data_IF_998624836506
#
_entry.id   IF_998624836506
#
_cell.length_a   1.000
_cell.length_b   1.000
_cell.length_c   1.000
_cell.angle_alpha   90.00
_cell.angle_beta   90.00
_cell.angle_gamma   90.00
#
_symmetry.space_group_name_H-M   'P 1'
#
loop_
_entity.id
_entity.type
_entity.pdbx_description
1 polymer ?
#
# COMPACT_ATOMS: atom_id res chain seq x y z
N UNK A 1 13.75 -13.80 -14.00
CA UNK A 1 14.79 -12.60 -15.22
C UNK A 1 15.80 -11.75 -14.08
N UNK A 2 17.02 -11.69 -14.45
CA UNK A 2 17.75 -10.32 -14.69
C UNK A 2 17.11 -8.89 -14.30
N UNK A 3 17.63 -8.51 -13.47
CA UNK A 3 17.32 -7.04 -13.33
C UNK A 3 17.38 -5.89 -14.48
N UNK A 4 16.82 -5.44 -15.38
CA UNK A 4 17.33 -3.93 -16.41
C UNK A 4 17.17 -2.42 -15.53
N UNK A 5 18.59 -2.51 -15.26
CA UNK A 5 18.95 -1.13 -15.02
C UNK A 5 18.41 0.40 -15.74
N UNK A 6 19.01 -0.29 -16.86
CA UNK A 6 19.01 0.57 -18.03
C UNK A 6 17.58 0.92 -18.30
N UNK A 7 16.82 -0.32 -18.60
CA UNK A 7 15.27 0.25 -18.85
C UNK A 7 14.70 1.05 -17.48
N UNK A 8 15.23 0.40 -16.90
CA UNK A 8 14.50 1.03 -15.30
C UNK A 8 14.95 3.11 -14.84
N UNK A 9 16.41 3.51 -15.73
CA UNK A 9 16.97 5.04 -15.50
C UNK A 9 16.01 5.41 -16.53
N UNK A 10 15.56 4.71 -17.91
CA UNK A 10 15.36 5.43 -18.65
C UNK A 10 13.80 5.49 -18.67
N UNK A 11 13.30 5.05 -17.83
CA UNK A 11 11.30 5.02 -17.78
C UNK A 11 11.87 5.94 -16.19
N UNK A 12 12.17 5.87 -15.22
CA UNK A 12 11.83 6.57 -14.13
C UNK A 12 12.70 8.06 -14.38
N UNK A 13 13.79 8.09 -14.82
CA UNK A 13 14.88 9.23 -14.93
C UNK A 13 14.52 9.96 -13.83
N UNK A 14 15.59 9.27 -13.17
CA UNK A 14 15.20 9.81 -11.64
C UNK A 14 16.53 11.24 -11.27
N UNK A 15 17.75 11.62 -12.63
CA UNK A 15 18.03 11.98 -12.14
C UNK A 15 17.85 14.14 -12.90
N UNK A 16 16.16 13.68 -13.47
CA UNK A 16 15.58 14.82 -14.31
C UNK A 16 14.41 15.18 -12.87
N UNK A 17 14.37 14.24 -12.07
CA UNK A 17 13.46 14.58 -11.42
C UNK A 17 13.78 15.37 -9.93
N UNK A 18 13.52 16.94 -10.25
CA UNK A 18 14.11 17.71 -9.36
C UNK A 18 13.22 18.61 -8.68
N UNK A 19 12.04 18.87 -8.75
CA UNK A 19 11.04 19.59 -8.51
C UNK A 19 10.36 18.63 -7.05
N UNK A 20 10.04 19.19 -6.16
CA UNK A 20 9.72 18.33 -4.38
C UNK A 20 8.22 18.11 -5.32
N UNK A 21 7.72 16.83 -4.61
CA UNK A 21 6.62 16.41 -4.09
C UNK A 21 5.46 16.94 -3.93
N UNK A 22 4.60 17.42 -4.48
CA UNK A 22 3.24 18.26 -3.58
C UNK A 22 1.73 17.10 -3.81
N UNK A 23 1.34 17.16 -2.37
CA UNK A 23 0.23 16.97 -2.35
C UNK A 23 -1.12 17.49 -3.52
N UNK A 24 -1.63 16.60 -4.80
CA UNK A 24 -2.47 17.14 -5.78
C UNK A 24 -4.15 17.08 -4.67
N UNK A 25 -4.38 18.31 -5.03
CA UNK A 25 -6.28 18.39 -4.27
C UNK A 25 -6.46 17.20 -4.29
N UNK A 26 -7.72 17.15 -3.77
CA UNK A 26 -8.76 15.91 -3.78
C UNK A 26 -9.45 15.80 -5.20
N UNK A 27 -9.52 16.77 -5.59
CA UNK A 27 -10.51 16.87 -6.95
C UNK A 27 -9.55 15.89 -7.90
N UNK A 28 -8.51 15.85 -7.78
CA UNK A 28 -7.08 15.54 -9.03
C UNK A 28 -7.33 13.69 -8.63
N UNK A 29 -7.87 13.33 -7.50
CA UNK A 29 -7.28 12.34 -7.18
C UNK A 29 -8.55 11.33 -6.91
N UNK A 30 -8.66 10.09 -7.48
CA UNK A 30 -9.76 8.99 -7.67
C UNK A 30 -9.95 8.78 -6.35
N UNK A 31 -11.41 8.96 -5.85
CA UNK A 31 -11.69 8.36 -4.56
C UNK A 31 -12.59 7.07 -4.48
N UNK A 32 -12.52 5.92 -3.19
CA UNK A 32 -13.44 5.53 -3.32
C UNK A 32 -14.94 4.82 -3.59
N UNK A 33 -15.66 6.46 -2.72
CA UNK A 33 -16.63 7.09 -3.12
C UNK A 33 -17.07 7.10 -4.32
N UNK A 34 -16.29 7.20 -5.11
CA UNK A 34 -16.32 7.78 -6.75
C UNK A 34 -16.76 6.07 -7.51
N UNK A 35 -16.29 5.83 -7.21
CA UNK A 35 -15.92 4.42 -7.76
C UNK A 35 -17.06 3.55 -8.00
N UNK A 36 -17.31 2.73 -9.15
CA UNK A 36 -18.11 1.87 -9.01
C UNK A 36 -18.04 0.93 -8.70
N UNK A 37 -19.26 -0.13 -7.55
CA UNK A 37 -18.41 -1.25 -6.69
C UNK A 37 -17.86 -2.19 -7.55
N UNK A 38 -18.39 -2.79 -8.64
CA UNK A 38 -17.98 -3.54 -9.48
C UNK A 38 -16.51 -2.63 -10.76
N UNK A 39 -15.69 -3.67 -10.54
CA UNK A 39 -14.48 -3.31 -11.51
C UNK A 39 -13.55 -3.81 -11.79
N UNK A 40 -12.18 -3.26 -12.19
CA UNK A 40 -11.01 -4.02 -12.06
C UNK A 40 -10.29 -4.14 -10.57
N UNK A 41 -9.39 -5.26 -11.21
CA UNK A 41 -8.61 -5.92 -9.61
C UNK A 41 -8.05 -5.06 -9.38
N UNK A 42 -8.03 -5.46 -7.77
CA UNK A 42 -7.71 -4.61 -7.01
C UNK A 42 -6.19 -5.45 -5.99
N UNK A 43 -5.21 -4.11 -5.71
CA UNK A 43 -4.10 -4.99 -4.99
C UNK A 43 -4.30 -4.30 -4.00
N UNK A 44 -4.59 -4.64 -2.78
CA UNK A 44 -4.67 -4.34 -1.21
C UNK A 44 -3.83 -3.68 -0.28
N UNK A 45 -3.10 -2.46 -0.18
CA UNK A 45 -1.94 -1.70 0.75
C UNK A 45 -2.86 -2.02 2.54
N UNK A 46 -1.27 -2.71 2.87
CA UNK A 46 -1.35 -2.92 4.03
C UNK A 46 -2.86 -1.93 5.37
N UNK A 47 -2.71 -0.43 4.59
CA UNK A 47 -3.36 0.25 5.15
C UNK A 47 -5.08 -0.41 5.75
N UNK A 48 -4.97 -0.93 4.54
CA UNK A 48 -6.69 -1.51 4.11
C UNK A 48 -6.96 -2.57 4.96
N UNK A 49 -6.04 -3.46 5.14
CA UNK A 49 -6.20 -4.74 6.38
C UNK A 49 -6.43 -4.01 7.78
N UNK A 50 -5.80 -3.14 8.23
CA UNK A 50 -5.67 -2.24 9.48
C UNK A 50 -6.57 -1.56 9.47
N UNK A 51 -7.32 -0.81 8.68
CA UNK A 51 -8.69 -0.10 8.56
C UNK A 51 -9.78 -1.27 8.84
N UNK A 52 -9.87 -2.19 8.48
CA UNK A 52 -10.70 -3.24 8.23
C UNK A 52 -10.72 -3.88 9.73
N UNK A 53 -9.49 -4.20 10.00
CA UNK A 53 -9.38 -4.43 11.42
C UNK A 53 -9.90 -3.86 12.76
N UNK A 54 -9.51 -2.40 12.36
CA UNK A 54 -10.14 -1.52 13.09
C UNK A 54 -11.26 -0.63 13.14
N UNK A 55 -12.44 -1.61 12.22
CA UNK A 55 -13.78 -0.93 11.97
C UNK A 55 -13.55 0.11 10.98
N UNK A 56 -12.60 0.80 10.83
CA UNK A 56 -12.27 2.21 10.10
C UNK A 56 -12.45 2.30 8.50
N UNK A 57 -12.68 1.38 7.43
CA UNK A 57 -13.01 1.52 6.30
C UNK A 57 -14.54 1.94 6.08
N UNK A 58 -14.74 2.95 5.35
CA UNK A 58 -16.11 3.53 4.55
C UNK A 58 -16.84 2.47 4.29
N UNK A 59 -18.07 2.48 4.00
CA UNK A 59 -18.79 1.86 3.43
C UNK A 59 -18.73 1.52 2.09
N UNK A 60 -18.18 2.64 1.22
CA UNK A 60 -17.72 2.28 -0.19
C UNK A 60 -16.78 1.59 -0.70
N UNK A 61 -15.38 1.74 0.80
CA UNK A 61 -14.35 1.04 0.52
C UNK A 61 -14.81 -0.74 0.47
N UNK A 62 -15.80 -1.11 1.65
CA UNK A 62 -16.50 -2.44 2.17
C UNK A 62 -17.18 -2.69 1.03
N UNK A 63 -17.39 -2.25 -0.09
CA UNK A 63 -18.35 -2.67 -1.54
C UNK A 63 -17.23 -2.58 -2.23
N UNK A 64 -16.13 -1.93 -2.46
CA UNK A 64 -14.81 -2.75 -3.56
C UNK A 64 -14.56 -3.73 -2.84
N UNK A 65 -14.12 -4.21 -1.85
CA UNK A 65 -13.74 -5.28 -0.90
C UNK A 65 -14.75 -6.71 -1.42
N UNK A 66 -16.15 -6.55 -1.34
CA UNK A 66 -17.17 -7.33 -1.63
C UNK A 66 -16.98 -7.92 -3.21
N UNK A 67 -17.08 -6.70 -3.99
CA UNK A 67 -17.22 -6.85 -4.98
C UNK A 67 -16.16 -7.01 -6.38
N UNK A 68 -15.11 -6.77 -5.79
CA UNK A 68 -13.77 -6.97 -6.79
C UNK A 68 -13.08 -7.96 -6.31
N UNK A 69 -12.43 -8.37 -7.40
CA UNK A 69 -11.12 -9.38 -7.13
C UNK A 69 -10.43 -8.77 -6.53
N UNK A 70 -9.80 -9.10 -5.52
CA UNK A 70 -8.63 -8.19 -4.87
C UNK A 70 -7.36 -9.60 -4.81
N UNK A 71 -5.86 -8.68 -4.87
CA UNK A 71 -4.76 -9.39 -4.84
C UNK A 71 -4.45 -9.02 -3.78
N UNK A 72 -3.40 -9.77 -3.36
CA UNK A 72 -2.35 -9.36 -1.95
C UNK A 72 -0.94 -9.62 -2.68
N UNK A 73 -0.05 -8.29 -1.38
CA UNK A 73 0.95 -8.30 -1.61
C UNK A 73 1.66 -9.03 -0.44
N UNK A 74 2.59 -10.05 -0.38
CA UNK A 74 3.36 -10.52 -0.05
C UNK A 74 4.53 -8.94 0.90
N UNK A 75 4.61 -7.75 0.74
CA UNK A 75 4.98 -7.03 1.82
C UNK A 75 3.98 -7.14 2.70
N UNK A 76 2.69 -6.80 2.19
CA UNK A 76 1.74 -6.50 3.44
C UNK A 76 1.47 -7.70 4.16
N UNK A 77 1.80 -9.16 3.55
CA UNK A 77 1.53 -10.04 4.46
C UNK A 77 2.64 -10.09 5.34
N UNK A 78 3.66 -9.64 5.35
CA UNK A 78 5.41 -9.13 6.21
C UNK A 78 5.02 -8.24 7.15
N UNK A 79 4.11 -7.33 6.85
CA UNK A 79 3.43 -6.00 7.66
C UNK A 79 2.93 -6.36 8.33
N UNK A 80 2.14 -7.30 8.11
CA UNK A 80 0.78 -8.02 8.99
C UNK A 80 1.47 -9.16 9.85
N UNK A 81 2.40 -9.76 9.30
CA UNK A 81 3.13 -11.16 10.48
C UNK A 81 4.08 -10.33 11.18
N UNK A 82 4.33 -8.84 11.36
CA UNK A 82 5.43 -7.84 11.76
C UNK A 82 4.96 -8.09 13.51
N UNK A 83 3.66 -8.07 13.68
CA UNK A 83 3.01 -8.06 14.85
C UNK A 83 2.87 -9.14 16.10
N UNK A 84 3.47 -10.48 15.03
CA UNK A 84 3.47 -11.41 15.97
C UNK A 84 4.90 -11.52 16.88
N UNK A 85 6.00 -10.31 16.02
CA UNK A 85 7.10 -10.58 16.91
C UNK A 85 7.49 -8.97 17.69
N UNK A 86 6.43 -8.60 17.16
CA UNK A 86 6.30 -6.95 18.18
C UNK A 86 5.23 -6.56 19.42
N UNK A 87 4.66 -7.26 19.28
CA UNK A 87 3.74 -6.65 20.64
C UNK A 87 4.17 -7.55 21.84
N UNK A 88 3.90 -6.84 23.01
CA UNK A 88 4.54 -7.63 24.62
C UNK A 88 3.36 -8.62 24.43
N UNK A 89 3.58 -9.81 24.67
CA UNK A 89 2.87 -11.37 25.33
C UNK A 89 2.05 -10.84 26.75
N UNK A 90 3.02 -9.98 27.45
CA UNK A 90 1.99 -9.65 28.90
C UNK A 90 0.59 -8.40 28.29
N UNK A 91 0.92 -7.64 27.89
CA UNK A 91 -0.28 -6.54 27.20
C UNK A 91 -1.33 -7.36 27.14
N UNK A 92 -2.14 -7.13 28.06
CA UNK A 92 -3.89 -7.80 28.02
C UNK A 92 -4.44 -7.97 26.71
N UNK A 93 -4.42 -7.04 25.74
CA UNK A 93 -5.10 -7.10 24.72
C UNK A 93 -4.33 -8.01 22.97
N UNK A 94 -3.34 -8.09 23.48
CA UNK A 94 -2.26 -8.77 22.57
C UNK A 94 -2.93 -10.24 21.99
N UNK A 95 -3.07 -11.06 22.74
CA UNK A 95 -4.01 -12.27 22.70
C UNK A 95 -4.71 -12.32 21.06
N UNK A 96 -5.73 -11.26 21.69
CA UNK A 96 -7.26 -11.06 20.71
C UNK A 96 -6.61 -10.34 19.14
N UNK A 97 -5.11 -9.46 19.50
CA UNK A 97 -5.11 -8.70 18.28
C UNK A 97 -4.36 -9.85 17.49
N UNK A 98 -3.83 -10.56 17.94
CA UNK A 98 -2.50 -11.71 17.09
C UNK A 98 -3.29 -12.80 16.65
N UNK A 99 -5.13 -12.78 17.39
CA UNK A 99 -5.93 -13.81 17.10
C UNK A 99 -6.78 -13.22 15.52
N UNK A 100 -6.86 -11.97 15.76
CA UNK A 100 -7.66 -11.34 14.51
C UNK A 100 -6.74 -11.10 13.35
N UNK A 101 -5.33 -11.34 13.47
CA UNK A 101 -4.62 -10.82 12.65
C UNK A 101 -4.20 -12.12 11.64
N UNK A 102 -3.93 -12.86 12.58
CA UNK A 102 -4.13 -14.81 12.02
C UNK A 102 -5.24 -15.03 11.62
N UNK A 103 -6.31 -14.79 11.37
CA UNK A 103 -7.56 -14.88 11.06
C UNK A 103 -7.93 -14.39 9.24
N UNK A 104 -7.32 -13.28 9.99
CA UNK A 104 -6.59 -12.36 8.64
C UNK A 104 -5.59 -12.78 7.33
N UNK A 105 -4.48 -13.49 8.23
CA UNK A 105 -3.82 -13.72 7.23
C UNK A 105 -4.06 -15.43 6.77
N UNK A 106 -4.73 -16.25 7.54
CA UNK A 106 -5.40 -17.29 6.96
C UNK A 106 -6.16 -17.37 5.86
N UNK A 107 -7.16 -15.92 5.82
CA UNK A 107 -8.44 -15.72 4.58
C UNK A 107 -7.84 -15.71 3.42
N UNK A 108 -6.48 -15.19 3.05
CA UNK A 108 -5.42 -14.48 2.42
C UNK A 108 -5.58 -15.85 1.38
N UNK A 109 -5.63 -15.80 -0.08
CA UNK A 109 -5.61 -17.06 -0.76
C UNK A 109 -4.37 -17.22 -1.52
N UNK A 110 -3.96 -18.64 -1.37
CA UNK A 110 -2.27 -18.63 -1.81
C UNK A 110 -2.11 -17.87 -3.60
N UNK A 111 -3.39 -18.31 -4.46
CA UNK A 111 -3.44 -17.97 -5.53
C UNK A 111 -3.19 -16.70 -5.86
N UNK A 112 -4.08 -15.47 -5.13
CA UNK A 112 -3.63 -14.12 -5.49
C UNK A 112 -2.70 -13.29 -4.52
N UNK A 113 -2.13 -14.14 -3.61
CA UNK A 113 -0.85 -13.55 -3.32
C UNK A 113 0.43 -13.77 -3.69
N UNK A 114 1.01 -11.89 -4.05
CA UNK A 114 1.88 -12.20 -5.15
C UNK A 114 2.96 -11.51 -4.50
N UNK A 115 4.63 -12.63 -4.47
CA UNK A 115 5.91 -12.07 -4.22
C UNK A 115 6.28 -10.92 -5.06
N UNK A 116 6.98 -9.83 -4.49
CA UNK A 116 8.37 -9.04 -5.75
C UNK A 116 8.95 -9.92 -6.00
N UNK A 117 9.04 -9.93 -7.00
CA UNK A 117 10.60 -10.29 -7.85
C UNK A 117 11.57 -9.17 -8.15
N UNK A 118 12.91 -9.70 -8.24
CA UNK A 118 13.77 -8.69 -8.52
C UNK A 118 13.76 -7.62 -9.40
N UNK A 119 12.83 -7.56 -10.68
CA UNK A 119 12.56 -6.53 -11.08
C UNK A 119 11.68 -5.23 -10.29
N UNK A 120 10.97 -5.65 -9.08
CA UNK A 120 10.29 -5.65 -8.24
C UNK A 120 11.10 -4.55 -7.46
N UNK A 121 11.21 -5.41 -6.78
CA UNK A 121 12.78 -5.02 -6.19
C UNK A 121 13.63 -3.69 -6.71
N UNK A 122 14.43 -3.93 -7.39
CA UNK A 122 15.33 -2.85 -8.25
C UNK A 122 14.72 -1.91 -8.58
N UNK A 123 12.99 -1.62 -9.17
CA UNK A 123 12.68 -0.57 -9.24
C UNK A 123 11.97 0.51 -8.36
N UNK A 124 11.56 -0.50 -6.84
CA UNK A 124 10.54 -0.54 -6.08
C UNK A 124 12.13 0.68 -5.60
N UNK A 125 12.97 0.10 -5.34
CA UNK A 125 14.27 0.67 -4.35
C UNK A 125 14.27 2.67 -4.81
N UNK A 126 14.11 2.25 -6.14
CA UNK A 126 14.77 3.73 -7.11
C UNK A 126 13.45 4.56 -6.57
N UNK A 127 12.56 3.93 -6.70
CA UNK A 127 11.30 5.31 -6.60
C UNK A 127 11.03 5.67 -5.07
N UNK A 128 11.63 4.52 -3.98
CA UNK A 128 11.62 4.76 -2.49
C UNK A 128 12.46 5.81 -2.10
N UNK A 129 13.57 5.95 -2.68
CA UNK A 129 15.11 6.96 -3.13
C UNK A 129 14.39 8.10 -3.42
N UNK A 130 13.65 8.50 -4.68
CA UNK A 130 13.05 9.51 -5.29
C UNK A 130 12.14 10.31 -4.17
N UNK A 131 11.00 9.16 -3.66
CA UNK A 131 9.83 10.07 -2.83
C UNK A 131 10.50 10.53 -1.37
N UNK A 132 12.11 9.76 -0.94
CA UNK A 132 12.50 9.87 0.55
C UNK A 132 13.00 11.90 -0.42
N UNK A 133 14.06 11.91 -1.64
CA UNK A 133 14.45 12.44 -1.87
C UNK A 133 13.36 14.12 -2.44
N UNK A 134 12.13 13.64 -2.64
CA UNK A 134 11.75 14.82 -3.43
C UNK A 134 10.63 15.13 -2.42
N UNK A 135 10.03 14.54 -1.47
CA UNK A 135 9.40 14.78 -0.34
C UNK A 135 9.94 15.79 0.79
N UNK A 136 11.07 15.35 0.68
CA UNK A 136 11.85 16.76 1.90
C UNK A 136 11.66 16.52 3.14
N UNK A 137 11.07 14.83 3.87
CA UNK A 137 11.19 14.90 4.48
C UNK A 137 12.26 14.23 5.40
N UNK A 138 12.06 14.40 6.86
CA UNK A 138 13.60 14.04 7.65
C UNK A 138 14.20 12.82 7.71
N UNK A 139 15.46 13.09 7.69
CA UNK A 139 16.64 11.66 7.79
C UNK A 139 16.24 11.16 8.79
N UNK A 140 16.08 9.30 8.99
CA UNK A 140 16.47 8.66 10.08
C UNK A 140 15.35 8.37 11.11
N UNK A 141 13.61 9.12 10.27
CA UNK A 141 12.51 8.70 11.04
C UNK A 141 11.88 7.71 10.66
N UNK A 142 12.59 6.48 9.85
CA UNK A 142 11.96 5.32 9.49
C UNK A 142 11.20 5.05 8.60
N UNK A 143 11.15 6.54 7.38
CA UNK A 143 10.42 6.73 6.47
C UNK A 143 11.12 5.80 5.11
N UNK A 144 12.65 5.27 5.22
CA UNK A 144 13.01 4.54 4.14
C UNK A 144 12.36 3.25 3.96
N UNK A 145 12.16 2.85 5.39
CA UNK A 145 11.72 1.19 5.16
C UNK A 145 10.30 1.57 4.09
N UNK A 146 9.25 2.48 5.18
CA UNK A 146 7.94 2.81 4.74
C UNK A 146 7.71 2.82 3.33
N UNK A 147 8.42 3.85 2.69
CA UNK A 147 8.66 4.32 1.06
C UNK A 147 9.18 2.60 0.60
N UNK A 148 9.86 2.04 0.75
CA UNK A 148 10.25 0.95 0.17
C UNK A 148 9.11 -0.06 0.05
N UNK A 149 8.35 -0.52 1.28
CA UNK A 149 7.12 -1.51 1.29
C UNK A 149 5.80 -0.67 0.28
N UNK A 150 5.60 0.90 -0.02
CA UNK A 150 4.82 1.69 -0.49
C UNK A 150 4.99 1.33 -2.03
N UNK A 151 6.46 1.33 -2.46
CA UNK A 151 7.21 1.41 -3.80
C UNK A 151 6.96 0.25 -4.18
N UNK A 152 6.87 -0.85 -3.48
CA UNK A 152 6.71 -2.46 -4.07
C UNK A 152 5.36 -2.11 -4.23
N UNK A 153 4.65 -2.06 -3.17
CA UNK A 153 3.25 -2.88 -3.77
C UNK A 153 2.76 -2.13 -4.55
N UNK A 154 2.43 -1.01 -4.67
CA UNK A 154 2.54 -0.02 -5.93
C UNK A 154 3.08 -0.30 -7.27
N UNK A 155 4.24 -1.07 -7.26
CA UNK A 155 5.03 -1.70 -8.52
C UNK A 155 4.70 -2.76 -8.75
N UNK A 156 3.80 -3.95 -7.36
CA UNK A 156 3.37 -4.66 -8.08
C UNK A 156 1.71 -4.86 -8.55
N UNK A 157 1.35 -3.83 -7.88
CA UNK A 157 -0.06 -3.39 -8.85
C UNK A 157 0.07 -3.30 -10.36
N UNK A 158 0.84 -2.31 -10.68
CA UNK A 158 1.43 -2.32 -12.23
C UNK A 158 1.66 -3.42 -12.80
N UNK A 159 1.94 -4.27 -12.30
CA UNK A 159 2.51 -5.56 -13.09
C UNK A 159 1.67 -6.96 -13.14
N UNK A 160 0.84 -6.92 -12.00
CA UNK A 160 -0.36 -7.76 -12.10
C UNK A 160 -1.93 -7.20 -12.73
N UNK A 161 -1.73 -5.90 -13.27
CA UNK A 161 -2.82 -4.81 -13.85
C UNK A 161 -3.89 -4.99 -12.96
N UNK A 162 -3.40 -4.42 -12.23
CA UNK A 162 -4.41 -4.59 -10.61
C UNK A 162 -4.30 -2.96 -10.44
N UNK A 163 -5.26 -2.19 -9.73
CA UNK A 163 -5.29 -0.81 -8.77
C UNK A 163 -5.21 -0.86 -7.37
N UNK A 164 -4.22 -0.09 -7.38
CA UNK A 164 -3.78 0.00 -5.50
C UNK A 164 -5.67 0.30 -4.61
N UNK A 165 -5.73 -0.30 -3.85
CA UNK A 165 -6.67 0.52 -2.89
C UNK A 165 -5.77 1.07 -1.45
N UNK A 166 -5.69 1.98 -0.92
CA UNK A 166 -5.05 2.46 -0.13
C UNK A 166 -5.77 3.95 0.86
N UNK A 167 -5.29 3.74 2.45
CA UNK A 167 -5.65 5.11 3.16
C UNK A 167 -4.57 6.00 3.20
N UNK A 168 -3.33 5.16 3.00
CA UNK A 168 -2.45 6.72 2.68
C UNK A 168 -2.21 7.01 1.73
N UNK A 169 -2.78 8.45 1.38
CA UNK A 169 -3.19 9.29 0.53
C UNK A 169 -1.95 9.58 -0.04
N UNK A 170 -0.47 10.12 0.99
CA UNK A 170 0.21 10.88 0.46
C UNK A 170 1.75 10.02 -0.18
N UNK A 171 1.62 8.75 0.29
CA UNK A 171 3.02 8.45 -0.45
C UNK A 171 2.23 7.78 -1.98
N UNK A 172 1.59 7.38 -2.06
CA UNK A 172 0.57 6.37 -3.14
C UNK A 172 0.76 7.97 -4.00
N UNK A 173 -0.17 8.77 -3.36
CA UNK A 173 -0.20 9.99 -4.47
C UNK A 173 1.44 10.51 -5.14
N UNK A 174 1.98 10.66 -4.29
CA UNK A 174 3.51 10.72 -4.80
C UNK A 174 3.84 9.75 -5.67
N UNK A 175 4.03 8.15 -5.44
CA UNK A 175 3.81 7.14 -6.50
C UNK A 175 3.42 7.33 -7.58
N UNK A 176 2.04 7.46 -7.71
CA UNK A 176 1.20 7.93 -9.01
C UNK A 176 1.71 9.16 -10.08
N UNK A 177 2.32 10.39 -9.42
CA UNK A 177 2.76 11.54 -9.90
C UNK A 177 4.44 10.67 -10.12
N UNK A 178 4.76 10.00 -9.36
CA UNK A 178 6.14 9.46 -10.51
C UNK A 178 6.05 8.30 -11.78
N UNK A 179 4.99 7.96 -11.42
CA UNK A 179 4.47 6.44 -12.39
C UNK A 179 3.08 6.68 -12.27
N UNK A 180 2.49 7.12 -13.38
CA UNK A 180 1.12 7.86 -13.64
C UNK A 180 0.58 6.39 -14.27
N UNK A 181 1.20 5.23 -14.44
CA UNK A 181 0.51 4.38 -15.06
C UNK A 181 -0.08 3.09 -14.28
N UNK A 182 0.22 3.68 -13.31
CA UNK A 182 -0.43 2.58 -11.82
C UNK A 182 -1.49 3.43 -11.55
N UNK A 183 -2.55 2.52 -11.30
CA UNK A 183 -3.51 3.45 -10.73
C UNK A 183 -3.60 3.21 -9.40
N UNK A 184 -4.46 4.17 -8.35
CA UNK A 184 -4.61 4.12 -7.43
C UNK A 184 -6.41 4.84 -6.92
N UNK A 185 -6.72 3.94 -5.93
CA UNK A 185 -7.94 4.52 -5.43
C UNK A 185 -7.85 4.57 -3.75
N UNK A 186 -8.07 6.05 -3.51
CA UNK A 186 -7.92 6.55 -2.16
C UNK A 186 -8.95 6.44 -1.53
N UNK A 187 -9.29 6.05 -0.08
CA UNK A 187 -10.05 6.31 0.82
C UNK A 187 -10.02 6.81 2.46
N UNK A 188 -10.45 7.50 2.83
CA UNK A 188 -10.18 7.87 4.45
C UNK A 188 -10.79 7.12 5.53
N UNK A 189 -9.93 6.66 6.23
CA UNK A 189 -10.51 5.80 7.44
C UNK A 189 -11.17 6.92 8.43
N UNK A 190 -12.33 6.11 8.65
CA UNK A 190 -13.44 6.33 9.39
C UNK A 190 -12.82 6.72 11.04
N UNK A 191 -13.30 7.38 12.04
CA UNK A 191 -13.10 7.49 13.14
C UNK A 191 -13.52 5.82 13.91
N UNK A 192 -12.61 4.98 13.99
CA UNK A 192 -12.71 3.85 14.41
C UNK A 192 -13.75 3.58 15.98
N UNK A 193 -14.41 2.47 16.16
CA UNK A 193 -15.00 2.30 17.20
C UNK A 193 -14.32 2.14 18.37
N UNK A 194 -14.40 3.32 19.19
CA UNK A 194 -13.93 3.07 20.72
C UNK A 194 -14.45 1.72 20.73
N UNK A 195 -13.24 0.75 21.87
CA UNK A 195 -13.59 -0.33 22.64
C UNK A 195 -14.51 0.43 23.65
N UNK A 196 -15.68 -0.10 24.00
CA UNK A 196 -16.46 -0.32 24.94
C UNK A 196 -15.82 -0.63 26.16
N UNK A 197 -15.81 0.06 27.28
CA UNK A 197 -15.13 0.07 28.24
C UNK A 197 -15.48 -1.16 29.45
#
# INVERSE_FOLDING_TARGET
>A
MAFDLGGALRSLKPQRRRAGLERRPDSALSWAGDQPPVGGVLLLDTSVYLDVLQGRTPEAVDNLLTYRLCHHSAVCLAELSHVFGRLDPAHPTTKSVLGAVADTIEDIPAHRLHAPDATAWGRAGMLAGLLFRLSHLPKGKGHERRFLNDALIFRQAGMVGATVLTGNVGDFDYLSQLVPSVRVIFYRAEPGLRPQA
#
